data_IF_756027065903
#
_entry.id   IF_756027065903
#
_cell.length_a   1.000
_cell.length_b   1.000
_cell.length_c   1.000
_cell.angle_alpha   90.00
_cell.angle_beta   90.00
_cell.angle_gamma   90.00
#
_symmetry.space_group_name_H-M   'P 1'
#
loop_
_entity.id
_entity.type
_entity.pdbx_description
1 polymer ?
#
# COMPACT_ATOMS: atom_id res chain seq x y z
N UNK A 1 -39.69 9.53 -3.84
CA UNK A 1 -38.79 9.64 -3.16
C UNK A 1 -39.34 9.45 -1.68
N UNK A 2 -38.96 8.87 -0.89
CA UNK A 2 -39.42 8.51 0.28
C UNK A 2 -38.90 9.69 1.45
N UNK A 3 -38.96 10.44 2.54
CA UNK A 3 -37.89 11.34 3.11
C UNK A 3 -36.71 10.31 3.79
N UNK A 4 -37.10 8.92 4.28
CA UNK A 4 -36.43 7.93 4.58
C UNK A 4 -35.32 7.68 3.40
N UNK A 5 -35.42 7.47 2.32
CA UNK A 5 -34.54 7.46 1.29
C UNK A 5 -33.50 8.63 1.08
N UNK A 6 -34.18 10.13 1.24
CA UNK A 6 -32.80 11.08 1.39
C UNK A 6 -32.21 11.16 2.63
N UNK A 7 -33.18 11.15 3.36
CA UNK A 7 -31.71 10.49 5.02
C UNK A 7 -30.96 9.56 5.21
N UNK A 8 -31.07 8.86 4.34
CA UNK A 8 -29.92 7.73 3.89
C UNK A 8 -29.07 7.97 3.34
N UNK A 9 -29.50 8.47 2.43
CA UNK A 9 -28.27 9.41 0.88
C UNK A 9 -27.40 10.57 1.83
N UNK A 10 -28.54 11.39 2.41
CA UNK A 10 -27.55 12.25 3.42
C UNK A 10 -26.49 12.17 4.40
N UNK A 11 -26.65 10.83 4.81
CA UNK A 11 -25.93 9.91 5.92
C UNK A 11 -24.95 9.08 5.56
N UNK A 12 -24.69 8.69 4.22
CA UNK A 12 -23.80 8.08 3.30
C UNK A 12 -22.76 9.22 2.91
N UNK A 13 -23.23 10.16 2.06
CA UNK A 13 -22.44 11.39 1.51
C UNK A 13 -21.90 12.29 2.95
N UNK A 14 -22.47 12.07 4.42
CA UNK A 14 -21.45 12.44 5.29
C UNK A 14 -20.64 11.81 5.48
N UNK A 15 -20.65 10.46 5.93
CA UNK A 15 -19.88 9.68 6.16
C UNK A 15 -18.48 9.11 4.88
N UNK A 16 -18.85 9.58 3.76
CA UNK A 16 -18.09 9.62 2.68
C UNK A 16 -17.29 11.33 3.04
N UNK A 17 -17.76 12.23 3.29
CA UNK A 17 -17.66 13.46 3.48
C UNK A 17 -16.17 13.47 4.57
N UNK A 18 -16.65 12.51 5.84
CA UNK A 18 -15.95 12.55 7.11
C UNK A 18 -14.85 11.21 6.62
N UNK A 19 -14.95 10.74 5.92
CA UNK A 19 -13.48 9.61 5.37
C UNK A 19 -13.01 10.73 4.17
N UNK A 20 -13.22 11.64 3.85
CA UNK A 20 -12.35 12.47 2.78
C UNK A 20 -11.76 13.51 3.65
N UNK A 21 -11.79 13.85 5.11
CA UNK A 21 -11.28 14.53 5.73
C UNK A 21 -10.59 13.70 6.96
N UNK A 22 -10.63 12.86 7.00
CA UNK A 22 -9.27 12.15 7.30
C UNK A 22 -7.90 11.93 7.13
N UNK A 23 -7.02 13.26 7.67
CA UNK A 23 -5.92 13.07 7.79
C UNK A 23 -5.35 11.79 8.17
N UNK A 24 -4.42 10.99 7.43
CA UNK A 24 -3.62 9.94 8.31
C UNK A 24 -2.18 10.34 8.92
N UNK A 25 -1.83 10.09 10.25
CA UNK A 25 -0.67 10.20 10.63
C UNK A 25 0.42 9.02 10.02
N UNK A 26 1.77 10.13 9.63
CA UNK A 26 3.06 9.64 9.32
C UNK A 26 3.29 8.47 9.72
N UNK A 27 3.85 6.89 8.91
CA UNK A 27 4.00 5.93 9.56
C UNK A 27 5.60 5.74 9.70
N UNK A 28 6.19 5.29 10.46
CA UNK A 28 7.45 5.35 10.75
C UNK A 28 7.82 3.71 9.70
N UNK A 29 9.51 4.11 9.47
CA UNK A 29 9.90 3.35 8.33
C UNK A 29 10.68 2.13 8.78
N UNK A 30 10.31 1.67 10.09
CA UNK A 30 10.96 0.58 10.70
C UNK A 30 10.40 -0.59 10.64
N UNK A 31 11.01 -1.68 10.60
CA UNK A 31 10.53 -3.45 10.68
C UNK A 31 9.85 -3.53 11.97
N UNK A 32 9.87 -2.58 13.10
CA UNK A 32 9.49 -2.79 14.09
C UNK A 32 7.92 -2.69 13.99
N UNK A 33 7.56 -1.63 13.39
CA UNK A 33 6.32 -1.03 12.92
C UNK A 33 5.35 -1.43 11.26
N UNK A 34 6.81 -1.98 10.33
CA UNK A 34 6.15 -2.25 9.26
C UNK A 34 5.75 -4.00 9.46
N UNK A 35 6.48 -4.55 9.57
CA UNK A 35 6.35 -6.19 10.21
C UNK A 35 5.05 -6.28 10.79
N UNK A 36 4.38 -5.90 12.58
CA UNK A 36 2.83 -6.25 12.57
C UNK A 36 2.03 -5.43 11.81
N UNK A 37 2.60 -3.99 11.13
CA UNK A 37 1.30 -3.85 10.12
C UNK A 37 1.04 -4.36 8.96
N UNK A 38 1.76 -5.17 8.29
CA UNK A 38 1.85 -6.12 7.04
C UNK A 38 0.93 -7.21 7.41
N UNK A 39 1.46 -8.16 9.37
CA UNK A 39 0.38 -9.12 9.20
C UNK A 39 -0.90 -8.29 9.87
N UNK A 40 -1.57 -7.48 10.29
CA UNK A 40 -2.24 -6.56 10.52
C UNK A 40 -3.16 -6.57 9.12
N UNK A 41 -3.02 -6.52 7.90
CA UNK A 41 -3.23 -5.98 6.43
C UNK A 41 -3.68 -7.92 6.03
N UNK A 42 -2.93 -8.65 6.59
CA UNK A 42 -3.22 -10.28 6.38
C UNK A 42 -1.85 -10.78 5.28
N UNK A 43 -1.17 -10.12 5.58
CA UNK A 43 0.21 -11.01 4.62
C UNK A 43 0.43 -12.02 5.00
N UNK A 44 0.56 -12.89 3.90
CA UNK A 44 0.97 -14.08 3.49
C UNK A 44 1.90 -15.21 4.87
N UNK A 45 1.40 -16.11 5.42
CA UNK A 45 2.27 -16.79 6.30
C UNK A 45 2.50 -18.22 5.75
N UNK A 46 3.23 -19.24 5.93
CA UNK A 46 3.55 -20.52 6.15
C UNK A 46 2.38 -21.42 6.96
N UNK A 47 1.52 -22.04 6.13
CA UNK A 47 0.79 -22.89 6.91
C UNK A 47 -0.54 -22.36 7.15
N UNK A 48 -0.71 -20.90 6.93
CA UNK A 48 -2.41 -20.42 6.83
C UNK A 48 -3.02 -20.93 6.67
N UNK A 49 -4.32 -21.80 6.99
CA UNK A 49 -5.10 -22.10 6.51
C UNK A 49 -5.82 -21.05 5.33
N UNK A 50 -5.97 -21.28 4.10
CA UNK A 50 -6.70 -20.99 2.89
C UNK A 50 -8.10 -20.37 3.42
N UNK A 51 -8.46 -19.58 4.07
CA UNK A 51 -10.10 -18.85 4.54
C UNK A 51 -10.54 -18.78 2.91
N UNK A 52 -11.26 -20.08 2.46
CA UNK A 52 -11.68 -20.53 1.55
C UNK A 52 -13.09 -21.53 1.84
N UNK A 53 -13.61 -21.54 3.20
CA UNK A 53 -14.91 -21.79 3.49
C UNK A 53 -15.86 -21.57 4.39
N UNK A 54 -17.07 -21.37 3.67
CA UNK A 54 -18.61 -20.86 4.06
C UNK A 54 -18.77 -20.92 5.67
N UNK A 55 -19.45 -19.66 6.37
CA UNK A 55 -20.02 -19.50 7.03
C UNK A 55 -20.80 -20.63 7.77
N UNK A 56 -20.36 -20.84 8.90
CA UNK A 56 -20.93 -21.68 10.00
C UNK A 56 -21.49 -21.04 11.29
N UNK A 57 -22.66 -21.37 11.21
CA UNK A 57 -23.63 -20.13 12.15
C UNK A 57 -23.21 -20.27 13.82
N UNK A 58 -23.28 -19.26 14.43
CA UNK A 58 -23.84 -19.05 16.34
C UNK A 58 -23.09 -19.74 16.98
N UNK A 59 -22.30 -19.61 18.05
CA UNK A 59 -22.39 -20.24 19.35
C UNK A 59 -21.23 -19.69 20.14
N UNK A 60 -21.46 -18.95 21.14
CA UNK A 60 -20.72 -18.32 22.20
C UNK A 60 -19.74 -17.62 22.40
N UNK A 61 -19.86 -16.61 23.15
CA UNK A 61 -18.17 -15.76 22.98
C UNK A 61 -17.13 -16.27 24.35
N UNK A 62 -16.15 -17.09 23.84
CA UNK A 62 -14.77 -17.19 24.69
C UNK A 62 -14.10 -16.05 24.88
N UNK A 63 -13.81 -15.72 25.85
CA UNK A 63 -13.02 -14.89 26.53
C UNK A 63 -11.51 -15.56 26.27
N UNK A 64 -10.46 -14.32 26.23
CA UNK A 64 -9.08 -15.35 26.34
C UNK A 64 -8.38 -16.34 25.76
N UNK A 65 -8.29 -16.51 24.47
CA UNK A 65 -7.08 -16.96 23.24
C UNK A 65 -6.61 -16.04 22.85
N UNK A 66 -5.22 -16.16 23.04
CA UNK A 66 -4.02 -15.89 22.36
C UNK A 66 -4.11 -16.25 21.01
N UNK A 67 -3.19 -15.06 20.06
CA UNK A 67 -3.53 -15.44 18.19
C UNK A 67 -3.56 -16.74 17.89
N UNK A 68 -4.25 -17.57 17.55
CA UNK A 68 -4.08 -18.89 16.69
C UNK A 68 -2.80 -19.19 16.16
N UNK A 69 -1.85 -19.90 16.40
CA UNK A 69 -0.31 -20.03 15.71
C UNK A 69 -0.86 -19.32 14.40
N UNK A 70 -0.51 -18.47 13.41
CA UNK A 70 -0.14 -17.50 12.38
C UNK A 70 1.48 -18.68 12.12
N UNK A 71 1.66 -19.00 11.25
CA UNK A 71 2.64 -19.52 10.73
C UNK A 71 3.59 -18.42 10.29
N UNK A 72 4.96 -19.15 10.44
CA UNK A 72 6.15 -18.41 10.16
C UNK A 72 5.42 -17.01 9.04
N UNK A 73 5.85 -16.06 9.07
CA UNK A 73 5.69 -14.50 7.73
C UNK A 73 6.33 -15.33 6.83
N UNK A 74 5.82 -15.15 5.33
CA UNK A 74 6.24 -15.02 3.99
C UNK A 74 7.22 -14.07 3.34
N UNK A 75 6.54 -12.82 4.15
CA UNK A 75 7.21 -11.34 3.92
C UNK A 75 7.30 -10.83 4.86
N UNK A 76 8.85 -10.20 5.32
CA UNK A 76 9.31 -9.52 6.73
C UNK A 76 9.73 -8.08 5.95
N UNK A 77 10.18 -7.09 6.22
CA UNK A 77 10.41 -5.92 5.90
C UNK A 77 12.11 -6.37 7.34
N UNK A 78 13.26 -5.71 6.51
CA UNK A 78 14.34 -5.98 6.90
C UNK A 78 15.22 -4.37 6.66
N UNK A 79 15.68 -3.84 7.71
CA UNK A 79 16.66 -3.00 7.43
C UNK A 79 17.60 -3.05 6.75
N UNK A 80 17.65 -1.88 5.51
CA UNK A 80 19.18 -1.77 4.83
C UNK A 80 19.65 -1.02 4.99
N UNK A 81 20.80 -0.95 5.66
CA UNK A 81 21.85 -0.18 6.77
C UNK A 81 22.75 0.67 5.44
N UNK A 82 22.87 0.16 4.61
CA UNK A 82 23.37 1.37 2.96
C UNK A 82 23.12 0.07 1.78
N UNK A 83 23.30 1.50 1.10
CA UNK A 83 22.93 0.72 -0.50
C UNK A 83 23.85 0.24 -1.17
N UNK A 84 25.16 -0.42 -0.71
CA UNK A 84 26.50 -1.01 -1.27
C UNK A 84 26.40 -2.67 -1.30
N UNK A 85 26.79 -3.14 -2.01
CA UNK A 85 26.27 -4.48 -2.27
C UNK A 85 26.95 -5.13 -0.95
N UNK A 86 27.58 -5.24 -0.41
CA UNK A 86 27.84 -5.67 1.09
C UNK A 86 26.64 -5.52 2.25
N UNK A 87 25.91 -4.61 2.26
CA UNK A 87 24.88 -4.30 3.29
C UNK A 87 23.60 -5.29 2.44
N UNK A 88 23.38 -5.82 1.13
CA UNK A 88 22.48 -6.60 0.78
C UNK A 88 22.66 -8.11 1.03
N UNK A 89 24.35 -8.61 1.57
CA UNK A 89 24.67 -9.85 1.53
C UNK A 89 24.15 -9.91 3.17
N UNK A 90 23.74 -9.07 4.19
CA UNK A 90 24.10 -8.84 5.61
C UNK A 90 22.19 -9.36 6.00
N UNK A 91 21.34 -9.55 5.22
CA UNK A 91 20.06 -9.60 4.77
C UNK A 91 19.84 -11.07 5.20
N UNK A 92 18.96 -11.28 6.19
CA UNK A 92 18.81 -12.29 6.34
C UNK A 92 17.66 -13.12 5.25
N UNK A 93 16.79 -12.44 4.67
CA UNK A 93 15.97 -13.20 3.65
C UNK A 93 16.40 -13.56 2.52
N UNK A 94 16.33 -14.82 2.19
CA UNK A 94 16.87 -15.35 0.67
C UNK A 94 16.50 -14.80 -0.88
N UNK A 95 15.44 -14.11 -1.09
CA UNK A 95 14.98 -13.25 -2.02
C UNK A 95 14.31 -11.51 -1.38
N UNK A 96 14.52 -10.83 -2.23
CA UNK A 96 14.34 -9.20 -1.87
C UNK A 96 13.09 -9.33 -3.16
N UNK A 97 11.73 -8.85 -2.54
CA UNK A 97 11.01 -8.53 -3.44
C UNK A 97 10.75 -7.12 -3.60
N UNK A 98 11.31 -6.49 -2.81
CA UNK A 98 10.99 -4.85 -3.29
C UNK A 98 12.09 -4.11 -2.06
N UNK A 99 12.15 -2.81 -2.45
CA UNK A 99 12.98 -1.70 -1.11
C UNK A 99 11.99 -0.75 -0.90
N UNK A 100 11.86 0.26 -0.19
CA UNK A 100 10.71 1.13 0.38
C UNK A 100 11.84 1.93 0.86
N UNK A 101 12.12 3.09 0.15
CA UNK A 101 12.98 4.38 0.54
C UNK A 101 12.34 5.52 0.97
N UNK A 102 12.48 5.66 2.50
CA UNK A 102 11.94 7.02 2.85
C UNK A 102 12.93 8.24 2.73
N UNK A 103 12.76 9.08 2.21
CA UNK A 103 13.85 10.16 2.02
C UNK A 103 12.91 11.53 2.14
N UNK A 104 13.63 12.77 2.58
CA UNK A 104 13.09 14.10 2.71
C UNK A 104 12.81 14.69 1.35
N UNK A 105 11.54 14.69 0.91
CA UNK A 105 11.30 15.44 -0.07
C UNK A 105 11.22 16.87 -0.07
N UNK A 106 12.21 17.56 -0.81
CA UNK A 106 12.32 19.10 -0.66
C UNK A 106 11.39 19.93 -1.70
N UNK A 107 10.72 20.95 -1.57
CA UNK A 107 10.09 21.96 -2.67
C UNK A 107 10.75 22.22 -4.24
N UNK A 108 12.26 22.27 -3.92
CA UNK A 108 12.89 22.46 -4.96
C UNK A 108 12.59 21.03 -6.16
N UNK A 109 12.54 19.73 -5.71
CA UNK A 109 12.61 18.71 -6.51
C UNK A 109 11.37 18.21 -6.86
N UNK A 110 10.23 18.81 -6.20
CA UNK A 110 8.47 18.69 -6.90
C UNK A 110 8.73 19.90 -8.31
N UNK A 111 9.48 20.29 -8.03
CA UNK A 111 9.20 21.46 -9.07
C UNK A 111 9.79 20.71 -10.33
N UNK A 112 11.20 20.28 -10.08
CA UNK A 112 12.06 20.28 -11.25
C UNK A 112 11.18 18.48 -12.01
N UNK A 113 10.54 17.76 -10.75
CA UNK A 113 9.79 16.57 -11.01
C UNK A 113 8.82 16.71 -12.13
N UNK A 114 8.08 18.01 -11.44
CA UNK A 114 6.52 18.17 -12.81
C UNK A 114 7.53 18.49 -14.06
N UNK A 115 8.38 19.68 -13.67
CA UNK A 115 8.54 19.86 -15.07
C UNK A 115 9.77 18.92 -16.34
N UNK A 116 10.20 18.10 -15.48
CA UNK A 116 11.06 16.87 -16.50
C UNK A 116 9.45 15.82 -16.84
N UNK A 117 8.58 15.98 -16.05
CA UNK A 117 7.57 15.04 -16.55
C UNK A 117 6.89 15.47 -17.93
N UNK A 118 6.20 17.12 -17.71
CA UNK A 118 5.61 18.01 -18.47
C UNK A 118 6.87 17.68 -20.16
N UNK A 119 8.30 17.94 -20.10
CA UNK A 119 9.17 17.92 -20.91
C UNK A 119 8.97 16.35 -21.57
N UNK A 120 9.12 15.52 -20.85
CA UNK A 120 9.06 14.13 -21.19
C UNK A 120 7.75 13.95 -21.74
N UNK A 121 6.60 14.46 -21.50
CA UNK A 121 5.48 14.16 -22.47
C UNK A 121 5.06 15.20 -23.46
N UNK A 122 6.00 16.30 -23.65
CA UNK A 122 6.01 16.88 -24.86
C UNK A 122 6.88 15.92 -25.81
N UNK A 123 7.85 15.80 -25.51
CA UNK A 123 9.06 14.88 -26.27
C UNK A 123 8.30 13.42 -26.58
N UNK A 124 7.55 12.87 -25.67
CA UNK A 124 6.87 11.33 -25.69
C UNK A 124 5.40 11.77 -27.17
N UNK A 125 5.05 12.86 -26.99
CA UNK A 125 4.36 13.39 -28.47
C UNK A 125 4.85 12.90 -29.67
N UNK A 126 6.44 13.12 -29.58
CA UNK A 126 6.94 12.78 -30.81
C UNK A 126 7.05 11.36 -30.97
N UNK A 127 7.45 10.32 -30.50
CA UNK A 127 7.38 9.54 -30.46
C UNK A 127 6.52 8.05 -29.79
N UNK A 128 5.14 8.30 -30.65
CA UNK A 128 3.68 7.87 -30.05
C UNK A 128 3.84 6.22 -29.93
N UNK A 129 4.59 5.66 -30.99
CA UNK A 129 4.27 4.18 -31.34
C UNK A 129 4.28 3.11 -30.45
N UNK A 130 6.17 3.16 -30.28
CA UNK A 130 6.86 2.11 -29.62
C UNK A 130 6.24 2.30 -27.77
N UNK A 131 6.15 3.16 -27.48
CA UNK A 131 5.68 3.80 -25.93
C UNK A 131 4.37 3.16 -25.78
N UNK A 132 3.48 3.70 -26.49
CA UNK A 132 2.33 2.82 -26.38
C UNK A 132 2.18 1.85 -25.80
N UNK A 133 2.96 1.08 -26.78
CA UNK A 133 3.03 -0.64 -25.98
C UNK A 133 3.70 -0.99 -24.86
N UNK A 134 4.90 -0.71 -24.62
CA UNK A 134 5.06 -0.54 -23.48
C UNK A 134 4.34 -0.21 -22.24
N UNK A 135 3.85 0.90 -22.14
CA UNK A 135 2.94 1.75 -21.32
C UNK A 135 1.40 0.91 -21.09
N UNK A 136 0.97 0.19 -22.18
CA UNK A 136 -0.34 -1.02 -22.11
C UNK A 136 0.83 -2.22 -21.56
N UNK A 137 1.70 -3.01 -21.81
CA UNK A 137 2.24 -3.72 -20.95
C UNK A 137 2.73 -3.88 -19.48
N UNK A 138 3.19 -2.59 -19.02
CA UNK A 138 3.18 -2.05 -18.19
C UNK A 138 1.98 -2.44 -17.43
N UNK A 139 1.05 -1.29 -17.41
CA UNK A 139 -0.33 -1.02 -16.87
C UNK A 139 -0.93 -2.53 -17.35
N UNK A 140 -0.51 -3.69 -17.41
CA UNK A 140 -1.03 -4.96 -17.15
C UNK A 140 -0.31 -5.89 -16.05
N UNK A 141 0.46 -5.12 -15.84
CA UNK A 141 1.28 -6.23 -14.82
C UNK A 141 1.87 -5.25 -13.52
N UNK A 142 1.92 -4.04 -13.35
CA UNK A 142 1.64 -3.23 -12.25
C UNK A 142 0.41 -2.67 -11.71
N UNK A 143 0.30 -2.78 -10.38
CA UNK A 143 -0.80 -2.12 -9.52
C UNK A 143 -0.10 -0.63 -9.26
N UNK A 144 -0.53 0.39 -9.62
CA UNK A 144 -0.51 1.72 -9.24
C UNK A 144 -1.40 2.53 -8.57
N UNK A 145 -1.29 3.32 -7.39
CA UNK A 145 -2.46 3.93 -7.01
C UNK A 145 -1.97 4.70 -6.91
N UNK A 146 -2.65 6.15 -6.70
CA UNK A 146 -2.39 7.44 -6.82
C UNK A 146 -2.76 7.71 -5.30
N UNK A 147 -1.36 8.57 -4.03
CA UNK A 147 -1.69 8.95 -3.15
C UNK A 147 -2.51 10.72 -3.47
N UNK A 148 -3.76 10.28 -2.84
CA UNK A 148 -4.76 11.94 -2.23
C UNK A 148 -4.17 12.58 -1.41
N UNK A 149 -3.51 13.14 -1.57
CA UNK A 149 -2.97 13.98 0.28
C UNK A 149 -4.13 15.37 0.17
N UNK A 150 -4.48 14.93 1.35
CA UNK A 150 -5.42 16.74 1.82
C UNK A 150 -4.53 17.25 2.20
N UNK A 151 -4.69 18.68 2.06
CA UNK A 151 -3.85 19.80 2.10
C UNK A 151 -3.56 19.82 4.71
N UNK A 152 -2.50 20.29 4.60
CA UNK A 152 -2.71 20.76 5.55
C UNK A 152 -3.46 22.68 6.00
#
# INVERSE_FOLDING_TARGET
MSEQQQQQQQQQQQQQQNQEEQQWLPIEGTPEVLNPYLAALGAPCVGAPQEGGAPKEAGAPQEGGAPKEAGAPLLLVEDVLALEPWAIDMLRCTDTAALLLLFPITDKEDKEWEQQQQQQQQLLQHMQQVQQEYDEELKKNIWFVKQRRHGI
#
